data_IF_228255383189
#
_entry.id   IF_228255383189
#
_cell.length_a   1.000
_cell.length_b   1.000
_cell.length_c   1.000
_cell.angle_alpha   90.00
_cell.angle_beta   90.00
_cell.angle_gamma   90.00
#
_symmetry.space_group_name_H-M   'P 1'
#
loop_
_entity.id
_entity.type
_entity.pdbx_description
1 polymer ?
#
# COMPACT_ATOMS: atom_id res chain seq x y z
N UNK A 1 -25.08 11.68 5.13
CA UNK A 1 -24.22 13.15 5.47
C UNK A 1 -23.00 12.98 4.85
N UNK A 2 -21.98 11.96 4.21
CA UNK A 2 -20.55 12.26 3.94
C UNK A 2 -20.88 13.16 2.55
N UNK A 3 -21.72 12.00 1.72
CA UNK A 3 -21.90 12.81 0.33
C UNK A 3 -22.40 13.99 0.27
N UNK A 4 -23.63 14.40 1.10
CA UNK A 4 -23.95 15.68 0.98
C UNK A 4 -22.66 16.43 0.70
N UNK A 5 -21.83 16.38 1.96
CA UNK A 5 -20.88 17.30 2.88
C UNK A 5 -20.02 17.38 1.37
N UNK A 6 -19.36 16.31 0.71
CA UNK A 6 -18.75 16.18 -0.22
C UNK A 6 -19.00 16.79 -1.60
N UNK A 7 -20.13 17.11 -2.31
CA UNK A 7 -20.98 17.57 -3.21
C UNK A 7 -20.78 19.36 -2.88
N UNK A 8 -20.51 19.78 -1.83
CA UNK A 8 -20.86 21.05 -1.38
C UNK A 8 -19.47 21.03 -1.57
N UNK A 9 -18.44 20.26 -1.23
CA UNK A 9 -16.63 20.55 -1.52
C UNK A 9 -16.54 20.30 -3.27
N UNK A 10 -17.18 20.36 -3.80
CA UNK A 10 -16.78 19.89 -5.25
C UNK A 10 -15.96 18.52 -5.54
N UNK A 11 -15.95 17.72 -4.64
CA UNK A 11 -14.42 16.97 -4.87
C UNK A 11 -15.43 15.44 -5.10
N UNK A 12 -16.70 15.41 -5.23
CA UNK A 12 -17.86 14.04 -5.94
C UNK A 12 -17.91 14.67 -7.49
N UNK A 13 -16.60 13.74 -7.80
CA UNK A 13 -17.03 13.73 -9.45
C UNK A 13 -17.93 12.73 -9.99
N UNK A 14 -18.68 13.24 -11.13
CA UNK A 14 -19.53 12.05 -12.07
C UNK A 14 -18.28 10.25 -11.61
N UNK A 15 -16.67 10.42 -12.49
CA UNK A 15 -16.48 8.97 -11.97
C UNK A 15 -16.56 8.83 -10.61
N UNK A 16 -16.29 8.96 -9.51
CA UNK A 16 -15.96 8.69 -8.10
C UNK A 16 -17.70 8.43 -8.09
N UNK A 17 -18.75 9.14 -8.27
CA UNK A 17 -20.17 9.04 -8.24
C UNK A 17 -20.42 7.56 -8.66
N UNK A 18 -20.12 6.86 -9.98
CA UNK A 18 -20.30 6.08 -10.77
C UNK A 18 -19.49 4.76 -10.20
N UNK A 19 -18.03 4.95 -9.50
CA UNK A 19 -17.58 4.35 -8.86
C UNK A 19 -18.35 3.23 -7.49
N UNK A 20 -18.39 4.16 -6.97
CA UNK A 20 -19.53 3.88 -5.60
C UNK A 20 -20.62 3.07 -5.81
N UNK A 21 -21.61 3.69 -7.08
CA UNK A 21 -22.93 2.80 -7.47
C UNK A 21 -22.24 1.08 -8.11
N UNK A 22 -21.24 0.87 -8.58
CA UNK A 22 -20.86 0.20 -8.86
C UNK A 22 -19.80 -1.09 -7.49
N UNK A 23 -19.67 -0.55 -6.33
CA UNK A 23 -19.06 -1.12 -5.41
C UNK A 23 -19.96 -2.01 -4.88
N UNK A 24 -19.66 -3.00 -4.67
CA UNK A 24 -20.63 -3.90 -4.01
C UNK A 24 -20.69 -4.44 -2.51
N UNK A 25 -18.73 -3.79 -2.12
CA UNK A 25 -18.33 -4.64 -0.41
C UNK A 25 -18.06 -3.16 -0.28
N UNK A 26 -18.22 -3.04 1.29
CA UNK A 26 -17.88 -1.98 2.10
C UNK A 26 -16.40 -1.66 1.95
N UNK A 27 -15.16 -2.79 1.64
CA UNK A 27 -13.69 -2.17 1.21
C UNK A 27 -13.42 -1.61 -0.41
N UNK A 28 -14.18 -1.94 -0.98
CA UNK A 28 -14.20 -0.99 -2.26
C UNK A 28 -14.86 0.12 -2.16
N UNK A 29 -15.76 0.50 -1.17
CA UNK A 29 -16.48 1.66 -0.80
C UNK A 29 -14.95 2.60 -0.22
N UNK A 30 -14.50 1.97 0.70
CA UNK A 30 -13.18 2.36 1.13
C UNK A 30 -12.02 2.90 0.72
N UNK A 31 -11.87 2.05 -0.16
CA UNK A 31 -10.87 1.84 -1.08
C UNK A 31 -10.97 3.12 -2.08
N UNK A 32 -12.49 3.62 -2.72
CA UNK A 32 -12.66 4.64 -3.58
C UNK A 32 -12.53 5.92 -2.41
N UNK A 33 -13.01 5.81 -1.55
CA UNK A 33 -12.79 6.76 -0.10
C UNK A 33 -11.21 7.62 0.01
N UNK A 34 -10.82 6.33 0.35
CA UNK A 34 -9.18 6.14 0.74
C UNK A 34 -8.28 7.92 0.36
N UNK A 35 -8.20 8.01 -0.92
CA UNK A 35 -7.61 9.52 -1.45
C UNK A 35 -8.13 10.82 -0.37
N UNK A 36 -9.97 10.94 0.07
CA UNK A 36 -10.31 11.96 0.56
C UNK A 36 -10.63 11.67 2.01
N UNK A 37 -9.80 10.87 2.51
CA UNK A 37 -9.57 10.62 3.89
C UNK A 37 -8.78 11.34 4.52
N UNK A 38 -8.92 12.40 6.10
CA UNK A 38 -8.08 13.35 6.68
C UNK A 38 -7.11 11.80 6.78
N UNK A 39 -5.62 12.32 6.64
CA UNK A 39 -4.36 11.93 6.67
C UNK A 39 -4.10 12.08 8.13
N UNK A 40 -3.48 11.61 9.21
CA UNK A 40 -2.38 12.22 10.21
C UNK A 40 -1.21 12.25 8.96
N UNK A 41 -0.40 12.95 9.90
CA UNK A 41 0.98 13.48 9.34
C UNK A 41 1.65 12.01 8.80
N UNK A 42 2.19 11.96 7.62
CA UNK A 42 3.04 10.89 6.99
C UNK A 42 4.13 11.64 6.65
N UNK A 43 5.05 10.69 5.84
CA UNK A 43 6.23 10.94 5.10
C UNK A 43 6.08 11.89 3.85
N UNK A 44 4.75 11.50 3.44
CA UNK A 44 4.53 12.11 2.09
C UNK A 44 4.00 13.19 2.52
N UNK A 45 3.15 13.79 3.63
CA UNK A 45 2.67 15.48 3.32
C UNK A 45 3.61 15.85 4.01
N UNK A 46 4.46 15.58 4.66
CA UNK A 46 6.20 16.36 5.37
C UNK A 46 6.19 16.38 4.22
N UNK A 47 6.48 15.39 3.14
CA UNK A 47 7.26 15.61 1.73
C UNK A 47 6.55 17.23 0.79
N UNK A 48 5.08 17.25 1.26
CA UNK A 48 4.27 18.29 0.37
C UNK A 48 4.48 19.30 1.01
N UNK A 49 4.55 19.19 2.00
CA UNK A 49 4.59 20.59 3.25
C UNK A 49 6.04 21.32 2.92
N UNK A 50 7.21 20.76 2.41
CA UNK A 50 8.30 20.96 2.03
C UNK A 50 8.44 21.39 1.11
N UNK A 51 7.27 20.89 0.00
CA UNK A 51 7.16 21.40 -1.39
C UNK A 51 7.59 20.66 -2.55
N UNK A 52 7.73 19.74 -2.52
CA UNK A 52 8.09 18.62 -3.04
C UNK A 52 7.12 17.58 -4.13
N UNK A 53 5.75 18.21 -4.19
CA UNK A 53 4.95 17.55 -4.73
C UNK A 53 5.04 17.78 -6.88
N UNK A 54 5.71 19.60 -7.15
CA UNK A 54 5.85 19.45 -8.60
C UNK A 54 7.31 18.17 -8.90
N UNK A 55 8.09 17.97 -8.22
CA UNK A 55 9.50 17.07 -8.25
C UNK A 55 8.61 15.88 -8.41
N UNK A 56 7.70 15.39 -7.54
CA UNK A 56 7.16 14.29 -7.55
C UNK A 56 6.31 13.83 -8.96
N UNK A 57 5.68 14.81 -9.63
CA UNK A 57 4.84 14.98 -11.14
C UNK A 57 6.21 14.89 -11.66
N UNK A 58 6.99 15.36 -12.10
CA UNK A 58 8.01 15.20 -12.68
C UNK A 58 8.35 13.91 -13.22
N UNK A 59 8.99 13.63 -11.87
CA UNK A 59 9.52 11.81 -11.60
C UNK A 59 7.99 11.09 -12.31
N UNK A 60 6.50 11.13 -11.87
CA UNK A 60 5.63 10.32 -12.73
C UNK A 60 5.13 10.55 -13.98
N UNK A 61 5.57 11.54 -14.76
CA UNK A 61 5.92 11.76 -16.28
C UNK A 61 6.83 10.27 -16.96
N UNK A 62 7.46 10.02 -16.32
CA UNK A 62 8.61 8.96 -16.61
C UNK A 62 9.08 9.87 -18.13
N UNK A 63 9.28 11.01 -18.46
CA UNK A 63 10.11 11.42 -20.12
C UNK A 63 11.65 11.04 -19.82
N UNK A 64 11.56 10.26 -21.20
CA UNK A 64 13.27 9.21 -21.50
C UNK A 64 14.52 10.26 -21.12
N UNK A 65 14.28 11.63 -21.51
CA UNK A 65 15.41 12.00 -21.63
C UNK A 65 15.31 13.18 -19.66
N UNK A 66 14.56 12.70 -19.43
CA UNK A 66 14.52 13.45 -18.35
C UNK A 66 15.84 13.21 -16.92
N UNK A 67 16.27 14.14 -16.22
CA UNK A 67 17.50 13.75 -15.47
C UNK A 67 16.68 14.23 -14.19
N UNK A 68 16.35 13.43 -13.19
CA UNK A 68 15.52 13.86 -11.77
C UNK A 68 16.37 14.00 -10.90
N UNK A 69 17.79 13.58 -10.89
CA UNK A 69 18.47 14.24 -9.64
C UNK A 69 19.47 15.45 -9.92
N UNK A 70 19.25 16.02 -11.24
CA UNK A 70 19.68 17.22 -11.90
C UNK A 70 18.52 18.39 -11.49
N UNK A 71 16.86 17.59 -11.77
CA UNK A 71 15.99 18.89 -11.45
C UNK A 71 15.54 18.37 -9.79
N UNK A 72 15.99 17.43 -8.70
CA UNK A 72 15.94 17.72 -7.61
C UNK A 72 16.81 18.89 -6.45
N UNK A 73 17.99 19.10 -7.95
CA UNK A 73 19.01 20.24 -6.98
C UNK A 73 18.15 21.19 -6.80
N UNK A 74 17.22 21.70 -7.97
CA UNK A 74 16.54 22.95 -7.63
C UNK A 74 15.47 23.18 -6.42
N UNK A 75 15.13 22.22 -5.64
CA UNK A 75 14.56 21.46 -4.37
C UNK A 75 15.54 21.62 -3.06
N UNK A 76 16.61 21.60 -3.06
CA UNK A 76 17.67 21.77 -2.10
C UNK A 76 17.22 22.97 -1.23
N UNK A 77 16.69 23.63 -0.21
CA UNK A 77 16.47 24.45 0.99
C UNK A 77 16.38 24.04 2.51
N UNK A 78 17.52 24.95 3.06
CA UNK A 78 17.97 24.27 3.97
C UNK A 78 16.74 24.21 5.43
N UNK A 79 16.06 25.90 4.80
CA UNK A 79 15.08 26.25 5.88
C UNK A 79 13.97 25.35 5.64
N UNK A 80 13.58 24.17 5.03
CA UNK A 80 12.98 23.65 4.73
C UNK A 80 13.25 22.05 4.74
N UNK A 81 14.44 21.77 5.61
CA UNK A 81 15.78 20.86 6.02
C UNK A 81 15.26 19.35 4.79
N UNK A 82 15.87 20.41 3.50
CA UNK A 82 15.94 19.27 2.21
C UNK A 82 17.73 20.04 2.01
N UNK A 83 18.51 19.37 2.41
CA UNK A 83 19.83 19.11 2.87
C UNK A 83 20.34 18.93 1.58
N UNK A 84 20.14 17.88 0.63
CA UNK A 84 20.38 17.23 -0.94
C UNK A 84 19.80 16.60 -1.75
N UNK A 85 20.23 16.52 -2.81
CA UNK A 85 18.98 15.87 -3.96
C UNK A 85 18.67 14.59 -3.47
N UNK A 86 19.38 14.07 -2.92
CA UNK A 86 18.96 12.64 -2.60
C UNK A 86 17.43 12.74 -1.47
N UNK A 87 17.60 13.88 -0.25
CA UNK A 87 16.44 13.98 0.51
C UNK A 87 15.73 14.72 -0.35
N UNK A 88 15.42 15.18 -1.59
CA UNK A 88 14.67 15.79 -2.08
C UNK A 88 13.81 14.67 -2.89
N UNK A 89 14.65 13.58 -3.66
CA UNK A 89 14.57 12.24 -4.11
C UNK A 89 13.41 11.52 -3.53
N UNK A 90 14.05 10.95 -2.16
CA UNK A 90 13.06 10.55 -1.28
C UNK A 90 11.99 11.19 -0.89
N UNK A 91 11.84 12.23 -0.75
CA UNK A 91 10.64 12.89 -0.46
C UNK A 91 9.62 13.35 -1.77
N UNK A 92 9.88 12.96 -2.39
CA UNK A 92 9.23 13.06 -3.61
C UNK A 92 8.61 11.23 -4.14
N UNK A 93 9.29 10.58 -3.99
CA UNK A 93 9.13 9.17 -3.52
C UNK A 93 8.19 8.66 -2.65
N UNK A 94 8.00 9.32 -1.79
CA UNK A 94 7.37 8.99 -0.23
C UNK A 94 6.23 9.47 -0.62
N UNK A 95 5.67 11.05 -1.48
CA UNK A 95 4.18 10.96 -1.87
C UNK A 95 4.05 10.24 -3.02
N UNK A 96 4.80 9.90 -4.34
CA UNK A 96 4.78 8.92 -5.02
C UNK A 96 4.05 7.35 -4.75
N UNK A 97 4.74 6.65 -3.53
CA UNK A 97 4.32 5.62 -2.40
C UNK A 97 2.99 5.75 -2.12
N UNK A 98 2.55 6.88 -1.71
CA UNK A 98 1.29 7.21 -0.89
C UNK A 98 0.59 7.39 -1.88
N UNK A 99 0.34 7.85 -2.99
CA UNK A 99 -0.72 8.15 -4.12
C UNK A 99 -0.58 7.39 -4.78
N UNK A 100 0.00 6.03 -5.16
CA UNK A 100 0.27 4.59 -5.61
C UNK A 100 -0.73 4.05 -4.83
N UNK A 101 -0.86 4.43 -2.98
CA UNK A 101 -1.69 3.13 -2.08
C UNK A 101 -2.67 3.98 -2.22
N UNK A 102 -3.11 4.70 -2.86
CA UNK A 102 -4.26 5.20 -2.79
C UNK A 102 -5.21 4.88 -3.58
N UNK A 103 -4.79 4.36 -4.73
CA UNK A 103 -5.10 3.76 -5.86
C UNK A 103 -6.08 2.18 -5.65
N UNK A 104 -7.44 2.88 -5.94
CA UNK A 104 -8.38 1.77 -5.84
C UNK A 104 -8.18 0.61 -6.68
N UNK A 105 -7.70 0.61 -7.78
CA UNK A 105 -8.14 -0.82 -8.32
C UNK A 105 -6.72 -1.46 -8.81
N UNK A 106 -5.22 -0.78 -8.06
CA UNK A 106 -3.76 -1.15 -7.40
C UNK A 106 -4.62 -2.26 -6.43
N UNK A 107 -5.32 -1.79 -5.30
CA UNK A 107 -5.68 -2.56 -3.95
C UNK A 107 -6.48 -3.63 -4.19
N UNK A 108 -7.78 -3.39 -5.40
CA UNK A 108 -8.80 -4.88 -5.84
C UNK A 108 -7.77 -5.40 -6.27
N UNK A 109 -6.81 -5.55 -7.58
CA UNK A 109 -5.98 -6.64 -7.99
C UNK A 109 -4.91 -7.11 -7.16
N UNK A 110 -4.50 -6.50 -5.84
CA UNK A 110 -3.38 -7.04 -4.53
C UNK A 110 -4.77 -7.96 -3.58
N UNK A 111 -5.65 -7.36 -3.15
CA UNK A 111 -7.06 -8.62 -2.78
C UNK A 111 -7.20 -9.40 -3.52
N UNK A 112 -7.67 -9.85 -4.45
CA UNK A 112 -7.83 -10.88 -4.92
C UNK A 112 -6.66 -11.83 -5.34
N UNK A 113 -5.33 -11.29 -5.55
CA UNK A 113 -4.14 -11.52 -5.51
C UNK A 113 -3.85 -12.69 -4.48
N UNK A 114 -4.28 -12.24 -3.11
CA UNK A 114 -3.88 -12.09 -1.71
C UNK A 114 -5.09 -13.84 -1.15
N UNK A 115 -6.40 -13.52 -1.92
CA UNK A 115 -7.26 -14.17 -1.97
C UNK A 115 -6.87 -15.31 -2.82
N UNK A 116 -5.74 -16.10 -3.82
CA UNK A 116 -6.15 -16.54 -4.50
C UNK A 116 -4.62 -17.25 -3.89
N UNK A 117 -3.44 -16.40 -4.02
CA UNK A 117 -2.00 -17.10 -3.79
C UNK A 117 -1.29 -16.86 -2.33
N UNK A 118 -2.20 -15.98 -1.28
CA UNK A 118 -1.50 -16.36 0.05
C UNK A 118 -1.71 -17.37 0.70
N UNK A 119 -1.09 -17.74 1.82
CA UNK A 119 -0.74 -18.72 2.89
C UNK A 119 -1.48 -18.04 4.26
N UNK A 120 -2.33 -18.80 5.26
CA UNK A 120 -2.20 -18.36 6.30
C UNK A 120 -1.13 -19.53 7.31
N UNK A 121 -0.46 -18.78 7.66
CA UNK A 121 0.35 -19.65 8.51
C UNK A 121 0.53 -19.12 9.99
N UNK A 122 1.11 -20.28 10.51
CA UNK A 122 1.03 -20.02 12.14
C UNK A 122 2.37 -20.84 12.56
N UNK A 123 2.76 -20.02 13.96
CA UNK A 123 3.99 -20.94 14.77
C UNK A 123 3.83 -20.70 16.40
N UNK A 124 4.02 -21.45 17.15
CA UNK A 124 4.57 -21.88 18.28
C UNK A 124 4.97 -20.60 18.48
N UNK A 125 3.93 -20.15 20.03
CA UNK A 125 4.97 -18.83 20.49
C UNK A 125 6.35 -19.69 21.37
N UNK A 126 5.83 -20.41 22.02
CA UNK A 126 6.79 -21.31 23.04
C UNK A 126 6.66 -23.04 22.50
N UNK A 127 7.23 -23.65 21.86
CA UNK A 127 7.33 -24.83 20.89
C UNK A 127 7.16 -26.24 22.30
N UNK A 128 7.68 -26.01 23.45
CA UNK A 128 8.07 -26.77 24.48
C UNK A 128 6.48 -26.95 25.65
N UNK A 129 5.64 -25.66 24.90
CA UNK A 129 4.26 -25.84 25.53
C UNK A 129 3.19 -26.97 25.53
N UNK A 130 3.01 -27.18 26.32
CA UNK A 130 1.95 -28.51 25.61
C UNK A 130 0.47 -27.50 25.60
N UNK A 131 -0.03 -27.17 24.50
CA UNK A 131 -1.68 -26.67 24.28
C UNK A 131 -2.56 -27.68 23.45
N UNK A 132 -3.60 -26.98 23.49
CA UNK A 132 -4.65 -27.74 22.48
C UNK A 132 -4.30 -27.02 21.33
N UNK A 133 -3.13 -25.82 20.84
CA UNK A 133 -3.08 -25.98 19.48
C UNK A 133 -1.60 -26.24 18.96
N UNK A 134 -1.36 -27.24 18.95
CA UNK A 134 0.01 -28.34 19.07
C UNK A 134 -0.15 -28.74 17.15
N UNK A 135 -1.40 -28.33 16.68
CA UNK A 135 -1.84 -29.19 15.47
C UNK A 135 -1.79 -27.85 14.72
N UNK A 136 -1.14 -26.55 15.14
CA UNK A 136 -1.37 -25.23 14.29
C UNK A 136 -0.02 -24.85 14.54
N UNK A 137 1.16 -25.50 15.67
CA UNK A 137 2.56 -24.74 15.89
C UNK A 137 3.27 -24.82 14.46
N UNK A 138 3.30 -25.49 13.61
CA UNK A 138 3.62 -25.54 12.23
C UNK A 138 2.51 -25.29 11.56
N UNK A 139 1.58 -24.70 11.14
CA UNK A 139 0.47 -24.69 10.20
C UNK A 139 0.75 -23.76 9.09
N UNK A 140 0.73 -23.90 7.64
CA UNK A 140 0.52 -23.23 6.66
C UNK A 140 -0.30 -24.13 5.69
N UNK A 141 -1.24 -22.88 5.09
CA UNK A 141 -2.60 -23.41 4.06
C UNK A 141 -2.79 -22.75 3.60
N UNK A 142 -3.52 -22.68 2.02
CA UNK A 142 -3.89 -21.52 1.33
C UNK A 142 -5.12 -20.83 1.43
N UNK A 143 -4.94 -19.21 1.76
CA UNK A 143 -6.27 -18.35 2.10
C UNK A 143 -7.38 -19.06 1.50
N UNK A 144 -7.44 -19.66 0.19
CA UNK A 144 -9.04 -19.73 -0.63
C UNK A 144 -9.34 -20.69 -0.10
N UNK A 145 -8.38 -21.83 0.62
CA UNK A 145 -8.85 -23.56 1.09
C UNK A 145 -8.83 -23.58 2.44
N UNK A 146 -8.64 -22.93 3.12
CA UNK A 146 -8.45 -23.15 4.69
C UNK A 146 -10.03 -23.07 5.19
N UNK A 147 -10.50 -23.87 6.12
CA UNK A 147 -11.59 -24.23 6.51
C UNK A 147 -11.81 -23.06 7.49
N UNK A 148 -13.49 -22.70 8.03
CA UNK A 148 -13.91 -21.47 8.66
C UNK A 148 -13.22 -22.26 10.56
N UNK A 149 -13.25 -23.22 10.32
CA UNK A 149 -13.28 -23.70 12.37
C UNK A 149 -11.80 -23.59 12.18
N UNK A 150 -10.67 -23.70 11.39
CA UNK A 150 -9.24 -23.35 11.59
C UNK A 150 -8.75 -22.19 11.77
N UNK A 151 -9.62 -21.25 10.69
CA UNK A 151 -9.73 -19.82 10.87
C UNK A 151 -9.74 -19.48 12.71
N UNK A 152 -11.09 -19.99 13.06
CA UNK A 152 -11.10 -19.99 14.49
C UNK A 152 -10.35 -20.32 16.10
N UNK A 153 -9.88 -21.71 15.21
CA UNK A 153 -8.55 -21.96 16.37
C UNK A 153 -7.60 -21.06 15.99
N UNK A 154 -7.25 -20.73 14.76
CA UNK A 154 -5.71 -19.74 14.99
C UNK A 154 -6.26 -18.74 15.49
N UNK A 155 -7.48 -18.16 15.33
CA UNK A 155 -7.71 -16.47 15.91
C UNK A 155 -7.48 -16.74 17.41
N UNK A 156 -8.01 -18.15 17.98
CA UNK A 156 -7.66 -18.36 19.40
C UNK A 156 -6.88 -18.51 20.03
N UNK A 157 -5.88 -19.14 19.17
CA UNK A 157 -4.30 -19.45 19.63
C UNK A 157 -3.91 -18.17 19.66
N UNK A 158 -3.86 -17.39 18.79
CA UNK A 158 -3.09 -15.84 18.80
C UNK A 158 -3.94 -15.55 20.11
N UNK A 159 -5.15 -15.36 20.39
CA UNK A 159 -5.08 -14.38 21.64
C UNK A 159 -5.10 -14.76 22.90
N UNK A 160 -4.54 -16.06 22.70
CA UNK A 160 -4.57 -16.96 24.08
C UNK A 160 -2.98 -16.63 24.32
N UNK A 161 -2.30 -16.09 22.86
CA UNK A 161 -0.63 -16.32 23.36
C UNK A 161 -0.11 -17.57 22.75
N UNK A 162 -0.39 -18.06 22.22
CA UNK A 162 0.05 -19.65 22.24
C UNK A 162 0.16 -19.79 20.75
N UNK A 163 -0.48 -18.58 19.69
CA UNK A 163 0.33 -19.21 18.59
C UNK A 163 0.47 -17.35 17.73
N UNK A 164 1.39 -16.92 16.85
CA UNK A 164 1.98 -16.14 16.18
C UNK A 164 1.62 -16.34 14.86
N UNK A 165 0.44 -16.04 14.43
CA UNK A 165 -0.40 -16.19 12.91
C UNK A 165 -0.09 -14.95 12.01
N UNK A 166 0.12 -15.27 10.57
CA UNK A 166 0.16 -14.48 9.67
C UNK A 166 -0.23 -15.09 8.35
N UNK A 167 -0.25 -13.51 7.37
CA UNK A 167 -0.48 -13.87 6.30
C UNK A 167 0.67 -13.63 5.33
N UNK A 168 1.00 -14.78 4.60
CA UNK A 168 2.18 -14.94 3.96
C UNK A 168 1.83 -14.52 2.63
N UNK A 169 2.57 -14.19 1.69
CA UNK A 169 2.52 -13.63 0.34
C UNK A 169 3.91 -13.93 -0.41
N UNK A 170 4.33 -14.49 -1.62
CA UNK A 170 5.44 -13.62 -2.08
C UNK A 170 5.28 -12.38 -2.94
N UNK A 171 6.00 -11.34 -2.01
CA UNK A 171 6.02 -10.02 -2.23
C UNK A 171 5.98 -9.46 -3.79
N UNK A 172 7.22 -10.48 -4.36
CA UNK A 172 7.51 -10.16 -6.11
C UNK A 172 6.10 -10.43 -6.98
N UNK A 173 5.03 -10.99 -6.50
CA UNK A 173 3.65 -10.82 -7.04
C UNK A 173 2.61 -9.63 -7.41
N UNK A 174 2.96 -9.21 -5.54
CA UNK A 174 2.71 -7.64 -5.57
C UNK A 174 3.48 -6.85 -6.46
N UNK A 175 4.56 -6.76 -6.41
CA UNK A 175 5.61 -5.77 -6.67
C UNK A 175 5.25 -6.05 -8.50
N UNK A 176 5.10 -6.80 -9.13
CA UNK A 176 5.09 -7.07 -10.48
C UNK A 176 3.63 -6.32 -11.12
N UNK A 177 2.33 -6.68 -9.66
CA UNK A 177 0.90 -5.86 -10.59
C UNK A 177 1.24 -4.38 -10.36
N UNK A 178 2.07 -3.80 -9.58
CA UNK A 178 2.47 -2.16 -9.51
C UNK A 178 3.02 -1.76 -10.29
N UNK A 179 3.70 -2.59 -10.87
CA UNK A 179 5.23 -2.11 -11.73
C UNK A 179 4.22 -2.04 -12.86
N UNK A 180 3.56 -3.27 -13.73
CA UNK A 180 2.70 -3.10 -14.88
C UNK A 180 1.74 -2.07 -14.68
N UNK A 181 1.35 -1.34 -13.69
CA UNK A 181 0.24 -0.27 -13.58
C UNK A 181 1.02 0.95 -13.69
N UNK A 182 2.03 1.18 -12.93
CA UNK A 182 2.69 2.43 -12.68
C UNK A 182 4.02 2.46 -13.91
N UNK A 183 5.47 1.64 -13.74
CA UNK A 183 6.25 2.23 -14.50
C UNK A 183 5.42 2.47 -16.34
N UNK A 184 6.44 2.99 -17.15
CA UNK A 184 6.07 3.21 -18.23
C UNK A 184 6.91 3.03 -19.27
N UNK A 185 8.41 2.67 -19.37
CA UNK A 185 9.96 2.65 -19.22
C UNK A 185 10.75 2.42 -18.05
N UNK A 186 12.10 1.87 -18.97
CA UNK A 186 12.95 1.57 -17.91
C UNK A 186 13.81 3.04 -17.83
N UNK A 187 13.20 4.35 -18.12
CA UNK A 187 13.97 5.56 -17.79
C UNK A 187 14.20 5.61 -16.36
N UNK A 188 15.35 6.69 -15.95
CA UNK A 188 15.83 7.12 -14.63
C UNK A 188 14.83 7.28 -13.91
N UNK A 189 13.57 8.07 -14.41
CA UNK A 189 12.30 8.61 -13.35
C UNK A 189 11.35 6.99 -13.17
N UNK A 190 11.83 6.28 -14.42
CA UNK A 190 11.03 4.48 -14.62
C UNK A 190 11.54 3.92 -13.48
N UNK A 191 13.11 3.67 -12.87
CA UNK A 191 13.31 2.88 -12.08
C UNK A 191 12.82 3.69 -10.63
N UNK A 192 12.85 4.79 -10.56
CA UNK A 192 12.19 5.56 -9.12
C UNK A 192 10.84 5.46 -8.84
N UNK A 193 10.25 5.60 -9.84
CA UNK A 193 8.59 4.89 -10.14
C UNK A 193 8.63 3.58 -9.52
N UNK A 194 9.76 2.71 -10.03
CA UNK A 194 9.26 1.34 -9.62
C UNK A 194 9.66 1.00 -7.89
N UNK A 195 10.51 1.46 -7.50
CA UNK A 195 11.37 1.44 -6.60
C UNK A 195 9.90 1.84 -5.39
N UNK A 196 9.38 3.28 -5.76
CA UNK A 196 7.76 4.08 -4.72
C UNK A 196 7.02 3.19 -4.96
N UNK A 197 6.88 2.01 -6.24
CA UNK A 197 5.75 1.38 -6.65
C UNK A 197 5.76 0.16 -5.07
N UNK A 198 6.96 -0.20 -5.29
CA UNK A 198 7.66 -1.74 -4.50
C UNK A 198 7.51 -1.13 -2.90
N UNK A 199 8.06 0.11 -2.29
CA UNK A 199 8.08 0.47 -1.03
C UNK A 199 6.30 0.82 -1.03
N UNK A 200 5.33 1.56 -1.70
CA UNK A 200 3.86 1.75 -1.72
C UNK A 200 3.31 0.15 -1.33
N UNK A 201 3.59 -1.20 -2.13
CA UNK A 201 3.29 -1.99 -1.60
C UNK A 201 3.75 -2.94 -0.38
N UNK A 202 4.71 -2.70 -0.18
CA UNK A 202 5.82 -3.38 1.16
C UNK A 202 5.15 -2.78 2.46
N UNK A 203 4.94 -1.46 2.42
CA UNK A 203 4.71 -0.16 3.60
C UNK A 203 3.54 -0.07 3.75
N UNK A 204 2.75 0.09 2.84
CA UNK A 204 1.19 0.63 2.56
C UNK A 204 0.31 -0.42 2.35
N UNK A 205 0.48 -0.84 1.18
CA UNK A 205 -0.47 -1.84 0.76
C UNK A 205 -1.17 -2.97 1.43
N UNK A 206 0.17 -4.18 1.34
CA UNK A 206 0.17 -5.21 1.85
C UNK A 206 -0.41 -5.38 3.17
N UNK A 207 0.38 -4.76 4.52
CA UNK A 207 -0.28 -4.45 6.09
C UNK A 207 -1.33 -4.22 6.33
N UNK A 208 -1.50 -3.31 5.11
CA UNK A 208 -3.61 -3.01 5.66
C UNK A 208 -4.22 -4.44 4.93
N UNK A 209 -3.69 -4.99 3.75
CA UNK A 209 -4.96 -6.01 3.10
C UNK A 209 -4.81 -7.70 4.12
N UNK A 210 -3.64 -7.79 4.69
CA UNK A 210 -3.35 -8.60 5.84
C UNK A 210 -4.78 -8.52 6.97
N UNK A 211 -4.71 -7.60 7.05
CA UNK A 211 -5.73 -7.20 8.72
C UNK A 211 -7.44 -7.52 7.89
#
# INVERSE_FOLDING_TARGET
>A
LGDVYKRQQGKLTEEISEALEKAVTLVEVEDIYRPFKPKRKTRASVARDKGLEPLAEFIIEQNIDSDPESEAEKYINSEKEIETAEAALQGAMDIIAEDISDNAELRKKIRALYEKAAKIESRATDEEAETVYQNYYEFSEGVSRVAGHRILALDRGEKEGALKVSVVIDEEFCFSVAEKMFVKNNSRCGELVKTAAQDSCKRLIMPSVER
#
